data_IF_700652020679
#
_entry.id   IF_700652020679
#
_cell.length_a   1.000
_cell.length_b   1.000
_cell.length_c   1.000
_cell.angle_alpha   90.00
_cell.angle_beta   90.00
_cell.angle_gamma   90.00
#
_symmetry.space_group_name_H-M   'P 1'
#
loop_
_entity.id
_entity.type
_entity.pdbx_description
1 polymer ?
#
# COMPACT_ATOMS: atom_id res chain seq x y z
N UNK A 1 9.24 -7.64 -1.80
CA UNK A 1 7.87 -7.19 -1.26
C UNK A 1 7.38 -7.27 -2.76
N UNK A 2 7.74 -6.24 -4.02
CA UNK A 2 7.05 -6.51 -5.43
C UNK A 2 7.16 -7.98 -5.57
N UNK A 3 7.30 -9.14 -5.22
CA UNK A 3 7.25 -10.32 -6.15
C UNK A 3 6.33 -10.97 -5.09
N UNK A 4 5.88 -10.30 -3.84
CA UNK A 4 4.62 -10.97 -3.30
C UNK A 4 3.55 -10.58 -3.66
N UNK A 5 3.59 -9.27 -4.62
CA UNK A 5 2.53 -8.59 -4.96
C UNK A 5 2.07 -9.19 -6.30
N UNK A 6 3.25 -9.27 -7.31
CA UNK A 6 3.10 -9.78 -8.36
C UNK A 6 2.48 -11.43 -8.33
N UNK A 7 2.88 -11.96 -7.54
CA UNK A 7 2.36 -13.33 -6.74
C UNK A 7 0.50 -12.85 -6.58
N UNK A 8 0.64 -12.31 -5.45
CA UNK A 8 -0.74 -12.28 -5.47
C UNK A 8 -1.70 -11.54 -6.35
N UNK A 9 -1.56 -10.43 -7.08
CA UNK A 9 -2.07 -10.14 -8.33
C UNK A 9 -2.06 -11.14 -9.36
N UNK A 10 -1.38 -12.01 -9.63
CA UNK A 10 -1.04 -12.89 -10.73
C UNK A 10 -0.86 -11.77 -12.34
N UNK A 11 -0.34 -10.81 -11.43
CA UNK A 11 0.55 -10.50 -12.88
C UNK A 11 1.52 -8.96 -12.26
N UNK A 12 2.14 -8.90 -13.41
CA UNK A 12 3.55 -8.30 -13.35
C UNK A 12 2.91 -6.67 -13.03
N UNK A 13 3.85 -6.18 -12.33
CA UNK A 13 4.10 -4.83 -11.51
C UNK A 13 5.48 -4.44 -11.91
N UNK A 14 5.19 -3.11 -12.55
CA UNK A 14 6.30 -1.94 -13.00
C UNK A 14 6.46 -0.96 -11.61
N UNK A 15 7.52 -0.57 -11.40
CA UNK A 15 8.34 0.43 -10.30
C UNK A 15 9.32 0.68 -10.62
N UNK A 16 9.13 2.05 -10.62
CA UNK A 16 10.18 3.36 -10.39
C UNK A 16 9.92 4.27 -9.09
N UNK A 17 11.11 4.79 -9.15
CA UNK A 17 11.62 5.95 -8.14
C UNK A 17 10.59 7.05 -8.24
N UNK A 18 10.66 7.57 -7.27
CA UNK A 18 9.16 9.12 -7.39
C UNK A 18 10.31 10.03 -7.04
N UNK A 19 10.13 11.16 -7.52
CA UNK A 19 10.73 12.33 -6.93
C UNK A 19 10.06 12.93 -5.53
N UNK A 20 10.83 13.31 -4.90
CA UNK A 20 10.37 13.78 -3.52
C UNK A 20 10.18 14.74 -3.63
N UNK A 21 10.94 15.29 -4.35
CA UNK A 21 10.41 17.34 -4.24
C UNK A 21 9.80 17.95 -4.42
N UNK A 22 8.33 17.52 -4.26
CA UNK A 22 7.23 18.01 -4.43
C UNK A 22 6.19 17.91 -3.70
N UNK A 23 7.22 17.12 -2.33
CA UNK A 23 6.28 16.59 -1.02
C UNK A 23 6.56 17.45 -0.02
N UNK A 24 5.64 17.98 0.84
CA UNK A 24 5.90 18.86 1.90
C UNK A 24 6.70 18.34 2.68
N UNK A 25 7.80 19.56 3.22
CA UNK A 25 9.13 18.89 3.97
C UNK A 25 8.53 18.39 5.34
N UNK A 26 7.75 18.23 6.02
CA UNK A 26 7.25 17.63 6.85
C UNK A 26 7.03 15.90 7.00
N UNK A 27 6.94 15.46 5.10
CA UNK A 27 6.86 14.25 4.70
C UNK A 27 8.37 13.77 4.40
N UNK A 28 9.15 14.80 3.77
CA UNK A 28 10.10 14.02 3.23
C UNK A 28 11.46 13.49 4.49
N UNK A 29 11.27 12.15 3.96
CA UNK A 29 12.41 11.22 5.17
C UNK A 29 11.58 10.76 6.03
N UNK A 30 9.96 10.57 6.07
CA UNK A 30 9.51 10.13 6.66
C UNK A 30 9.11 8.73 6.00
N UNK A 31 8.68 8.43 4.79
CA UNK A 31 8.61 7.31 3.77
C UNK A 31 8.91 7.20 2.83
N UNK A 32 9.97 5.71 1.90
CA UNK A 32 10.06 5.93 1.03
C UNK A 32 9.33 5.27 -0.44
N UNK A 33 9.75 6.26 -1.15
CA UNK A 33 8.43 6.22 -2.16
C UNK A 33 8.99 5.62 -3.62
N UNK A 34 7.94 4.85 -4.28
CA UNK A 34 8.02 4.20 -5.06
C UNK A 34 6.80 4.57 -5.95
N UNK A 35 6.58 4.54 -7.53
CA UNK A 35 5.30 4.44 -8.18
C UNK A 35 5.52 3.53 -8.74
N UNK A 36 4.21 2.48 -8.92
CA UNK A 36 4.20 1.05 -8.89
C UNK A 36 2.99 1.86 -9.98
N UNK A 37 2.60 0.52 -11.14
CA UNK A 37 1.71 0.10 -11.88
C UNK A 37 1.46 -1.18 -12.39
N UNK A 38 0.24 -1.67 -11.74
CA UNK A 38 -0.36 -2.63 -11.72
C UNK A 38 -1.64 -2.48 -12.89
N UNK A 39 -2.45 -4.02 -13.54
CA UNK A 39 -2.89 -3.75 -14.24
C UNK A 39 -3.54 -1.92 -15.23
N UNK A 40 -2.38 -1.54 -15.82
CA UNK A 40 -2.48 -0.15 -16.18
C UNK A 40 -2.79 1.13 -15.33
N UNK A 41 -2.82 0.55 -14.22
CA UNK A 41 -3.35 1.80 -13.33
C UNK A 41 -2.16 2.09 -12.35
N UNK A 42 -1.47 3.25 -12.40
CA UNK A 42 -0.47 3.19 -11.34
C UNK A 42 -1.35 4.25 -10.20
N UNK A 43 -0.27 3.82 -8.92
CA UNK A 43 -0.41 4.22 -7.96
C UNK A 43 1.13 4.19 -7.31
N UNK A 44 0.97 4.65 -5.58
CA UNK A 44 2.43 4.94 -5.27
C UNK A 44 2.35 3.91 -3.74
N UNK A 45 3.95 3.87 -3.62
CA UNK A 45 3.84 2.83 -2.60
C UNK A 45 5.04 3.78 -1.59
N UNK A 46 4.63 4.07 -0.39
CA UNK A 46 5.08 4.63 0.34
C UNK A 46 5.73 3.63 1.52
N UNK A 47 6.61 3.13 1.75
CA UNK A 47 7.18 2.40 3.06
C UNK A 47 7.58 3.43 4.29
N UNK A 48 7.19 3.33 5.20
CA UNK A 48 7.65 4.25 6.48
C UNK A 48 9.02 3.82 7.15
N UNK A 49 9.55 4.85 7.33
CA UNK A 49 10.94 4.96 8.34
C UNK A 49 10.73 4.41 9.25
N UNK A 50 9.94 4.45 9.57
CA UNK A 50 9.73 4.75 11.10
C UNK A 50 7.91 3.70 11.38
N UNK A 51 7.90 3.30 12.23
CA UNK A 51 6.27 2.71 12.39
C UNK A 51 5.37 3.50 13.18
N UNK A 52 5.28 4.27 11.85
CA UNK A 52 3.97 5.35 12.70
C UNK A 52 2.61 4.87 12.68
N UNK A 53 2.23 5.16 13.67
CA UNK A 53 0.68 4.73 13.79
C UNK A 53 -0.24 4.98 12.83
N UNK A 54 -1.53 3.99 12.44
CA UNK A 54 -2.70 4.26 11.77
C UNK A 54 -3.13 5.55 11.21
N UNK A 55 -3.39 6.12 12.68
CA UNK A 55 -3.91 7.21 12.83
C UNK A 55 -2.98 8.45 11.79
N UNK A 56 -2.14 8.24 12.11
CA UNK A 56 -0.76 9.55 11.69
C UNK A 56 -0.45 8.69 9.83
N UNK A 57 -0.82 7.83 9.56
CA UNK A 57 -0.51 7.44 8.08
C UNK A 57 -1.89 7.66 7.54
N UNK A 58 -3.01 7.93 8.28
CA UNK A 58 -4.40 8.16 7.34
C UNK A 58 -4.08 9.58 7.02
N UNK A 59 -3.24 10.05 8.07
CA UNK A 59 -3.36 11.87 7.83
C UNK A 59 -2.14 12.37 6.70
N UNK A 60 -1.46 11.48 6.79
CA UNK A 60 -0.31 11.36 5.62
C UNK A 60 -0.67 10.92 4.37
N UNK A 61 -1.60 10.09 4.20
CA UNK A 61 -2.15 9.80 3.28
C UNK A 61 -2.74 11.17 2.02
N UNK A 62 -3.49 11.78 3.21
CA UNK A 62 -4.11 12.80 1.51
C UNK A 62 -2.80 13.74 1.01
N UNK A 63 -2.31 13.84 2.15
CA UNK A 63 -1.03 15.12 1.57
C UNK A 63 -0.20 14.05 0.87
N UNK A 64 -0.12 12.77 0.86
CA UNK A 64 0.72 12.21 -0.14
C UNK A 64 -0.06 12.24 -1.60
N UNK A 65 -1.30 11.57 -1.51
CA UNK A 65 -2.15 11.81 -2.49
C UNK A 65 -2.27 12.63 -3.32
N UNK A 66 -1.97 14.15 -2.75
CA UNK A 66 -2.45 15.44 -3.29
C UNK A 66 -1.11 15.70 -3.80
N UNK A 67 -0.30 15.37 -3.12
CA UNK A 67 1.46 15.99 -4.36
C UNK A 67 1.70 14.97 -5.12
N UNK A 68 1.46 13.55 -5.39
CA UNK A 68 1.66 12.64 -6.00
C UNK A 68 0.42 12.58 -7.25
N UNK A 69 -0.24 12.64 -6.95
CA UNK A 69 -1.90 12.50 -7.95
C UNK A 69 -2.24 11.50 -8.51
N UNK A 70 -2.08 10.29 -7.57
CA UNK A 70 -2.12 9.06 -7.46
C UNK A 70 -2.40 8.40 -5.55
N UNK A 71 -3.34 7.23 -6.56
CA UNK A 71 -3.55 6.94 -4.88
C UNK A 71 -2.12 6.23 -4.26
N UNK A 72 -2.17 6.22 -3.11
CA UNK A 72 -1.01 5.78 -1.82
C UNK A 72 -1.83 4.78 -1.16
N UNK A 73 -0.55 3.50 -1.09
CA UNK A 73 -1.14 2.74 -0.73
C UNK A 73 0.82 2.28 0.57
N UNK A 74 0.47 1.44 1.38
CA UNK A 74 1.70 1.66 2.62
C UNK A 74 2.01 0.35 2.56
N UNK A 75 3.12 0.54 2.70
CA UNK A 75 3.90 -1.24 2.56
C UNK A 75 4.48 -1.10 3.95
N UNK A 76 4.02 -2.39 4.46
CA UNK A 76 3.89 -2.41 6.31
C UNK A 76 4.63 -3.68 6.09
N UNK A 77 6.24 -4.16 6.11
CA UNK A 77 6.96 -5.19 6.23
C UNK A 77 6.81 -5.55 7.72
N UNK A 78 6.63 -6.92 8.46
CA UNK A 78 6.94 -7.52 9.65
C UNK A 78 5.66 -7.22 10.31
N UNK A 79 4.30 -6.30 9.71
CA UNK A 79 3.10 -5.79 10.56
C UNK A 79 2.63 -7.08 11.04
N UNK A 80 1.78 -7.13 12.60
CA UNK A 80 1.01 -8.05 13.40
C UNK A 80 -0.37 -7.87 12.57
N UNK A 81 -1.41 -8.95 13.05
CA UNK A 81 -2.36 -8.84 12.59
C UNK A 81 -3.43 -8.43 12.60
N UNK A 82 -2.87 -7.49 14.66
CA UNK A 82 -3.37 -6.67 14.85
C UNK A 82 -3.30 -4.95 13.92
N UNK A 83 -2.24 -5.07 13.59
CA UNK A 83 -1.86 -3.59 12.74
C UNK A 83 -2.97 -3.86 11.03
N UNK A 84 -2.73 -4.83 10.54
CA UNK A 84 -2.89 -5.31 9.49
C UNK A 84 -4.80 -4.74 9.67
N UNK A 85 -5.43 -5.35 10.87
CA UNK A 85 -6.82 -5.16 11.03
C UNK A 85 -7.03 -3.52 10.99
N UNK A 86 -5.69 -3.11 12.09
CA UNK A 86 -6.45 -1.19 12.11
C UNK A 86 -6.51 -0.83 10.77
N UNK A 87 -5.67 -1.44 10.12
CA UNK A 87 -5.30 -0.52 8.35
C UNK A 87 -6.54 -0.63 7.90
N UNK A 88 -7.52 -2.05 7.92
CA UNK A 88 -8.16 -2.34 7.12
C UNK A 88 -9.72 -1.34 7.76
N UNK A 89 -9.62 -1.71 9.12
CA UNK A 89 -10.52 -0.43 9.80
C UNK A 89 -10.62 0.56 9.21
N UNK A 90 -9.33 1.06 8.82
CA UNK A 90 -9.43 2.76 8.42
C UNK A 90 -9.43 2.68 7.55
N UNK A 91 -9.71 1.85 6.14
CA UNK A 91 -9.73 2.14 5.34
C UNK A 91 -8.32 1.80 4.37
N UNK A 92 -7.44 2.22 5.13
CA UNK A 92 -6.06 2.64 4.26
C UNK A 92 -5.48 1.68 3.33
N UNK A 93 -5.20 1.72 1.59
CA UNK A 93 -4.54 0.84 1.36
C UNK A 93 -3.43 0.09 1.46
N UNK A 94 -2.74 -1.06 1.86
CA UNK A 94 -1.73 -1.46 2.17
C UNK A 94 -1.17 -2.61 1.49
N UNK A 95 0.36 -3.14 1.81
CA UNK A 95 0.37 -4.25 1.48
C UNK A 95 1.53 -5.18 2.41
N UNK A 96 1.03 -5.90 2.93
CA UNK A 96 1.98 -6.63 4.05
C UNK A 96 2.29 -8.02 3.49
N UNK A 97 3.50 -8.29 3.19
CA UNK A 97 3.81 -9.24 2.55
C UNK A 97 3.53 -10.59 3.65
N UNK A 98 3.39 -11.77 3.00
CA UNK A 98 2.73 -12.66 3.76
C UNK A 98 1.71 -12.87 4.58
N UNK A 99 1.10 -11.94 4.70
CA UNK A 99 -0.10 -11.28 5.11
C UNK A 99 -1.67 -11.24 4.31
N UNK A 100 -1.65 -9.61 3.66
CA UNK A 100 -2.76 -9.63 3.33
C UNK A 100 -2.17 -8.44 2.02
N UNK A 101 -3.00 -8.59 1.08
CA UNK A 101 -2.85 -6.76 0.07
C UNK A 101 -4.29 -6.06 0.21
N UNK A 102 -4.29 -5.14 0.38
CA UNK A 102 -5.50 -4.43 0.23
C UNK A 102 -5.82 -2.90 -0.42
N UNK A 103 -6.01 -3.12 -1.93
CA UNK A 103 -5.32 -2.36 -2.63
C UNK A 103 -7.15 -1.96 -3.41
N UNK A 104 -7.80 -0.68 -2.31
CA UNK A 104 -9.57 -0.82 -3.30
C UNK A 104 -9.27 -0.04 -4.61
N UNK A 105 -8.43 0.66 -5.05
CA UNK A 105 -8.19 1.75 -6.24
C UNK A 105 -8.04 0.31 -7.49
N UNK A 106 -7.88 -0.73 -7.14
CA UNK A 106 -7.76 -1.71 -7.83
C UNK A 106 -8.31 -2.79 -8.10
N UNK A 107 -9.51 -2.73 -6.95
CA UNK A 107 -11.09 -3.36 -6.69
C UNK A 107 -10.25 -5.03 -5.98
N UNK A 108 -9.11 -4.98 -5.12
CA UNK A 108 -8.65 -6.02 -4.93
C UNK A 108 -8.22 -5.77 -3.53
N UNK A 109 -8.54 -6.92 -2.24
CA UNK A 109 -8.27 -7.21 -1.14
C UNK A 109 -8.27 -8.89 -1.13
N UNK A 110 -7.12 -8.91 -0.69
CA UNK A 110 -6.42 -10.63 -0.96
C UNK A 110 -5.47 -11.04 0.36
N UNK A 111 -6.16 -11.81 0.81
CA UNK A 111 -5.03 -12.67 2.29
C UNK A 111 -4.40 -13.83 1.72
N UNK A 112 -3.21 -14.17 2.25
CA UNK A 112 -2.32 -15.07 1.98
C UNK A 112 -2.86 -16.15 3.07
N UNK A 113 -2.20 -17.49 2.58
CA UNK A 113 -2.44 -18.83 2.88
C UNK A 113 -3.76 -19.25 2.29
N UNK A 114 -4.75 -18.74 2.60
CA UNK A 114 -6.29 -19.07 2.48
C UNK A 114 -6.82 -18.49 1.09
N UNK A 115 -7.61 -19.21 0.58
CA UNK A 115 -7.66 -17.87 -0.55
C UNK A 115 -9.52 -18.16 -0.34
N UNK A 116 -9.72 -17.78 -0.04
CA UNK A 116 -10.78 -17.70 -0.31
C UNK A 116 -11.59 -17.48 -1.25
N UNK A 117 -11.13 -17.66 -1.16
CA UNK A 117 -11.96 -18.61 -2.23
C UNK A 117 -13.48 -18.02 -2.53
N UNK A 118 -13.77 -18.03 -1.66
CA UNK A 118 -14.82 -17.67 -1.02
C UNK A 118 -15.13 -16.61 -1.69
N UNK A 119 -15.01 -16.26 -1.43
CA UNK A 119 -15.44 -15.11 -1.79
C UNK A 119 -15.75 -15.08 -2.94
N UNK A 120 -16.30 -14.99 -2.75
CA UNK A 120 -16.35 -14.69 -3.05
C UNK A 120 -17.47 -14.68 -3.50
N UNK A 121 -17.91 -14.68 -3.64
CA UNK A 121 -19.16 -14.38 -4.08
C UNK A 121 -19.46 -14.02 -3.85
N UNK A 122 -19.30 -14.25 -3.89
CA UNK A 122 -19.70 -13.59 -4.08
C UNK A 122 -20.15 -13.09 -4.43
#
# INVERSE_FOLDING_TARGET
MREYVEKALHTRVDCEPVDASGLPLYLRGLYSLERWTAFGVPFAVASPVESPTVKTMAKHRDALEAALGTPVSFALEGATGYRVGRMLEAGLPFIAPDRQVYLPFLGIALSSGRSHARDRRQ
#
